data_IF_811048090094
#
_entry.id   IF_811048090094
#
_cell.length_a   1.000
_cell.length_b   1.000
_cell.length_c   1.000
_cell.angle_alpha   90.00
_cell.angle_beta   90.00
_cell.angle_gamma   90.00
#
_symmetry.space_group_name_H-M   'P 1'
#
loop_
_entity.id
_entity.type
_entity.pdbx_description
1 polymer ?
#
# COMPACT_ATOMS: atom_id res chain seq x y z
N UNK A 1 16.90 23.47 14.42
CA UNK A 1 15.89 23.10 15.24
C UNK A 1 16.64 21.45 15.63
N UNK A 2 16.49 20.51 16.56
CA UNK A 2 16.21 19.02 16.83
C UNK A 2 15.47 19.08 15.43
N UNK A 3 15.19 18.07 14.99
CA UNK A 3 14.33 17.38 14.01
C UNK A 3 13.18 16.86 15.44
N UNK A 4 11.66 16.92 14.60
CA UNK A 4 10.60 17.00 14.85
C UNK A 4 10.28 15.24 15.42
N UNK A 5 10.62 14.81 16.54
CA UNK A 5 10.17 13.79 17.13
C UNK A 5 8.42 13.11 16.81
N UNK A 6 8.37 12.28 16.09
CA UNK A 6 7.41 11.90 16.11
C UNK A 6 6.82 11.20 17.40
N UNK A 7 5.68 11.62 18.09
CA UNK A 7 5.17 11.05 19.19
C UNK A 7 5.12 9.71 19.50
N UNK A 8 5.93 9.28 20.75
CA UNK A 8 5.98 8.03 21.48
C UNK A 8 5.35 7.06 21.32
N UNK A 9 5.51 5.79 20.92
CA UNK A 9 4.56 4.64 20.72
C UNK A 9 3.59 4.68 22.23
N UNK A 10 2.02 4.06 22.10
CA UNK A 10 1.75 3.95 23.71
C UNK A 10 2.11 2.58 24.05
N UNK A 11 2.46 2.75 25.53
CA UNK A 11 3.21 1.85 26.73
C UNK A 11 3.30 0.68 26.18
N UNK A 12 4.19 -0.24 27.19
CA UNK A 12 4.26 -1.60 27.21
C UNK A 12 2.90 -2.13 28.06
N UNK A 13 2.35 -3.60 27.07
CA UNK A 13 1.39 -4.71 27.53
C UNK A 13 0.05 -4.97 27.06
N UNK A 14 -0.10 -4.36 25.69
CA UNK A 14 -1.08 -4.50 24.35
C UNK A 14 -0.65 -4.54 22.88
N UNK A 15 -1.00 -5.15 22.40
CA UNK A 15 -0.74 -5.02 21.14
C UNK A 15 -0.42 -4.23 20.12
N UNK A 16 0.65 -3.53 20.15
CA UNK A 16 0.86 -2.01 19.03
C UNK A 16 0.33 -1.78 17.96
N UNK A 17 -0.19 -0.78 18.14
CA UNK A 17 -0.59 -0.63 15.84
C UNK A 17 0.30 1.13 15.85
N UNK A 18 0.84 0.99 14.55
CA UNK A 18 1.19 2.49 14.04
C UNK A 18 1.31 2.24 12.55
N UNK A 19 0.39 3.48 12.10
CA UNK A 19 0.77 3.46 10.60
C UNK A 19 1.17 4.61 10.11
N UNK A 20 2.13 4.33 8.72
CA UNK A 20 2.38 5.34 7.91
C UNK A 20 1.56 5.41 6.76
N UNK A 21 1.44 6.79 6.64
CA UNK A 21 0.23 7.06 5.80
C UNK A 21 0.94 8.16 4.81
N UNK A 22 1.20 7.59 3.55
CA UNK A 22 1.81 8.83 2.84
C UNK A 22 1.12 9.03 1.42
N UNK A 23 0.68 10.43 1.36
CA UNK A 23 0.09 10.93 -0.09
C UNK A 23 0.78 12.01 -0.98
N UNK A 24 0.66 11.70 -2.28
CA UNK A 24 1.56 12.60 -3.09
C UNK A 24 0.37 13.01 -4.21
N UNK A 25 -0.01 13.94 -4.12
CA UNK A 25 -0.70 14.76 -4.88
C UNK A 25 -0.22 15.97 -6.34
N UNK A 26 1.01 15.77 -5.91
CA UNK A 26 2.20 16.77 -6.76
C UNK A 26 1.79 17.85 -7.31
N UNK A 27 0.69 18.25 -6.72
CA UNK A 27 -0.35 19.56 -6.73
C UNK A 27 0.45 20.97 -7.75
N UNK A 28 0.28 21.29 -8.68
CA UNK A 28 0.67 22.30 -9.77
C UNK A 28 2.02 22.13 -10.90
N UNK A 29 2.26 20.49 -10.40
CA UNK A 29 2.93 20.39 -11.55
C UNK A 29 2.57 19.71 -12.66
N UNK A 30 3.33 18.93 -13.90
CA UNK A 30 2.82 18.37 -15.13
C UNK A 30 2.83 16.43 -14.47
N UNK A 31 3.14 16.47 -13.13
CA UNK A 31 2.86 14.98 -12.98
C UNK A 31 1.69 15.39 -11.76
N UNK A 32 0.87 16.49 -11.26
CA UNK A 32 -0.30 16.21 -10.22
C UNK A 32 -0.97 15.02 -10.69
N UNK A 33 -1.92 14.99 -9.37
CA UNK A 33 -2.59 13.24 -9.32
C UNK A 33 -3.76 14.27 -9.05
N UNK A 34 -4.80 13.48 -9.24
CA UNK A 34 -6.10 13.53 -8.13
C UNK A 34 -6.29 12.17 -7.64
N UNK A 35 -6.79 12.52 -6.17
CA UNK A 35 -7.28 11.13 -5.15
C UNK A 35 -6.35 11.03 -4.57
N UNK A 36 -4.97 10.50 -4.27
CA UNK A 36 -3.97 10.61 -3.59
C UNK A 36 -4.17 11.01 -1.91
N UNK A 37 -4.39 11.72 -1.83
CA UNK A 37 -4.92 12.74 -0.35
C UNK A 37 -6.02 12.07 0.11
N UNK A 38 -6.87 11.87 -1.08
CA UNK A 38 -8.23 11.48 -0.19
C UNK A 38 -8.22 9.61 -0.09
N UNK A 39 -6.66 9.08 -0.79
CA UNK A 39 -7.00 7.69 -0.57
C UNK A 39 -6.30 7.64 0.88
N UNK A 40 -5.44 8.62 1.26
CA UNK A 40 -4.68 8.39 2.62
C UNK A 40 -5.84 8.99 3.60
N UNK A 41 -6.94 9.89 3.70
CA UNK A 41 -8.16 9.73 4.66
C UNK A 41 -8.71 8.71 4.39
N UNK A 42 -8.98 7.69 3.31
CA UNK A 42 -10.27 6.60 3.43
C UNK A 42 -9.39 5.64 4.27
N UNK A 43 -8.11 5.17 3.65
CA UNK A 43 -7.74 4.56 4.60
C UNK A 43 -7.40 4.46 6.37
N UNK A 44 -6.91 5.96 6.63
CA UNK A 44 -7.08 6.18 8.00
C UNK A 44 -8.46 6.11 8.62
N UNK A 45 -9.67 6.35 8.25
CA UNK A 45 -10.63 6.49 8.45
C UNK A 45 -11.17 4.84 8.48
N UNK A 46 -10.70 4.24 7.88
CA UNK A 46 -10.88 2.24 8.04
C UNK A 46 -10.19 1.83 8.81
N UNK A 47 -9.14 2.63 8.76
CA UNK A 47 -7.68 1.58 10.20
C UNK A 47 -8.57 2.07 11.64
N UNK A 48 -8.66 3.44 11.77
CA UNK A 48 -10.08 3.80 12.99
C UNK A 48 -10.87 3.33 13.17
N UNK A 49 -11.70 2.97 12.61
CA UNK A 49 -12.91 3.01 12.62
C UNK A 49 -13.25 1.06 12.25
N UNK A 50 -12.49 0.01 11.78
CA UNK A 50 -12.66 -0.97 11.91
C UNK A 50 -11.75 -2.05 12.19
N UNK A 51 -10.39 -1.29 12.60
CA UNK A 51 -9.40 -1.90 13.31
C UNK A 51 -9.14 -1.47 14.71
N UNK A 52 -9.87 -0.07 14.77
CA UNK A 52 -9.56 0.54 16.68
C UNK A 52 -7.95 0.99 16.61
N UNK A 53 -7.29 1.59 15.65
CA UNK A 53 -6.67 2.35 15.16
C UNK A 53 -6.72 3.63 16.05
N UNK A 54 -5.87 4.16 17.12
CA UNK A 54 -6.22 5.79 17.24
C UNK A 54 -5.12 7.01 17.02
N UNK A 55 -5.69 8.23 16.97
CA UNK A 55 -4.56 8.74 16.11
C UNK A 55 -3.23 8.85 16.70
N UNK A 56 -2.85 9.11 18.09
CA UNK A 56 -1.53 8.85 18.20
C UNK A 56 -0.77 7.42 17.43
N UNK A 57 -1.49 6.82 16.82
CA UNK A 57 -0.65 5.67 16.39
C UNK A 57 -0.41 5.94 14.94
N UNK A 58 -0.93 6.94 14.32
CA UNK A 58 -0.26 7.12 12.70
C UNK A 58 0.69 8.32 12.51
N UNK A 59 1.63 8.48 11.58
CA UNK A 59 2.46 9.52 10.90
C UNK A 59 1.42 9.30 9.62
N UNK A 60 0.75 10.98 9.84
CA UNK A 60 0.05 10.86 7.99
C UNK A 60 1.54 11.97 7.11
N UNK A 61 1.86 11.74 6.53
CA UNK A 61 2.36 12.43 5.40
C UNK A 61 1.41 13.14 3.89
N UNK A 62 1.69 14.34 3.50
CA UNK A 62 0.79 14.96 2.56
C UNK A 62 1.53 15.90 1.77
N UNK A 63 1.71 16.08 0.87
CA UNK A 63 2.35 17.43 0.00
C UNK A 63 1.25 18.59 -0.42
N UNK A 64 0.14 18.35 0.50
CA UNK A 64 -0.48 19.93 1.10
C UNK A 64 -0.37 20.03 2.35
N UNK A 65 0.48 19.44 3.11
CA UNK A 65 0.70 19.52 4.43
C UNK A 65 1.18 21.12 4.28
N UNK A 66 0.79 21.84 5.81
CA UNK A 66 1.70 22.92 6.00
C UNK A 66 2.53 23.22 6.63
N UNK A 67 3.18 21.95 7.44
CA UNK A 67 4.10 21.72 8.70
C UNK A 67 5.17 20.75 7.47
N UNK A 68 6.19 21.41 7.61
CA UNK A 68 7.55 20.84 6.77
C UNK A 68 7.65 19.58 7.33
N UNK A 69 7.30 18.76 8.34
CA UNK A 69 8.11 17.39 9.08
C UNK A 69 6.57 16.29 8.99
N UNK A 70 5.77 17.00 8.10
CA UNK A 70 4.61 16.09 7.54
C UNK A 70 3.91 16.72 6.07
N UNK A 71 4.94 16.99 5.48
CA UNK A 71 4.95 16.65 3.78
C UNK A 71 5.65 15.42 3.51
N UNK A 72 5.00 14.89 1.89
CA UNK A 72 5.53 13.71 1.46
C UNK A 72 7.06 13.93 0.90
N UNK A 73 7.77 14.35 1.62
CA UNK A 73 9.42 14.17 1.11
C UNK A 73 10.45 13.00 1.47
N UNK A 74 11.06 12.51 0.26
CA UNK A 74 11.96 11.38 0.61
C UNK A 74 12.08 11.02 2.04
N UNK A 75 12.94 12.54 2.22
CA UNK A 75 13.87 12.44 3.77
C UNK A 75 12.61 12.17 4.78
N UNK A 76 11.24 13.13 4.66
CA UNK A 76 10.01 12.59 5.92
C UNK A 76 9.75 11.59 6.06
N UNK A 77 9.41 10.48 4.62
CA UNK A 77 9.69 8.76 4.40
C UNK A 77 9.93 8.35 4.62
N UNK A 78 11.38 8.47 4.75
CA UNK A 78 12.45 7.98 5.33
C UNK A 78 12.34 7.93 6.71
N UNK A 79 11.97 9.35 7.77
CA UNK A 79 12.08 9.30 9.09
C UNK A 79 10.65 8.38 9.55
N UNK A 80 9.75 8.91 8.97
CA UNK A 80 8.09 7.62 9.21
C UNK A 80 8.41 6.73 9.46
N UNK A 81 9.36 6.04 8.29
CA UNK A 81 9.47 4.31 8.26
C UNK A 81 10.44 3.91 9.80
N UNK A 82 11.48 5.16 9.83
CA UNK A 82 12.34 4.75 11.19
C UNK A 82 11.23 4.67 12.07
N UNK A 83 10.54 5.57 12.49
CA UNK A 83 9.52 5.71 13.46
C UNK A 83 8.84 4.25 13.27
N UNK A 84 8.30 4.18 12.29
CA UNK A 84 7.52 2.84 12.84
C UNK A 84 8.13 1.70 12.31
N UNK A 85 9.35 1.78 12.43
CA UNK A 85 10.16 0.29 13.03
C UNK A 85 10.80 0.21 14.26
N UNK A 86 10.33 1.44 14.81
CA UNK A 86 11.25 1.49 16.39
C UNK A 86 10.47 0.66 17.68
N UNK A 87 11.27 -0.05 18.07
CA UNK A 87 10.90 -0.54 19.38
C UNK A 87 9.79 -1.49 19.08
N UNK A 88 10.26 -2.64 17.86
CA UNK A 88 9.18 -3.31 17.61
C UNK A 88 9.04 -4.48 19.18
N UNK A 89 7.67 -5.18 19.56
CA UNK A 89 7.54 -6.23 20.13
C UNK A 89 6.33 -7.52 19.55
N UNK A 90 7.07 -8.75 19.74
CA UNK A 90 6.03 -9.75 19.72
C UNK A 90 4.30 -8.87 19.36
N UNK A 91 3.30 -9.75 18.75
CA UNK A 91 2.18 -9.09 18.37
C UNK A 91 1.87 -7.49 17.94
N UNK A 92 2.94 -6.85 17.57
CA UNK A 92 2.86 -5.35 17.04
C UNK A 92 2.43 -5.37 15.72
N UNK A 93 0.78 -4.74 15.15
CA UNK A 93 1.03 -4.45 14.17
C UNK A 93 1.12 -3.22 13.58
N UNK A 94 1.75 -2.95 12.13
CA UNK A 94 2.46 -2.30 11.54
C UNK A 94 1.87 -2.16 10.17
N UNK A 95 1.45 -0.98 9.67
CA UNK A 95 0.59 -0.60 8.56
C UNK A 95 1.44 0.89 7.56
N UNK A 96 1.69 0.26 6.53
CA UNK A 96 2.38 0.94 5.77
C UNK A 96 1.35 1.37 4.71
N UNK A 97 1.22 2.55 4.27
CA UNK A 97 0.41 3.15 2.71
C UNK A 97 0.61 4.01 2.07
N UNK A 98 1.26 3.78 0.81
CA UNK A 98 1.32 5.18 0.19
C UNK A 98 0.66 4.74 -0.93
N UNK A 99 0.26 6.48 -1.50
CA UNK A 99 -0.38 6.35 -2.51
C UNK A 99 0.24 7.63 -3.80
N UNK A 100 0.57 7.35 -4.77
CA UNK A 100 1.22 8.68 -5.72
C UNK A 100 1.81 7.93 -7.08
N UNK A 101 2.49 8.70 -7.59
CA UNK A 101 3.23 8.22 -8.88
C UNK A 101 3.93 6.41 -8.38
N UNK A 102 4.32 5.29 -9.39
CA UNK A 102 5.20 4.57 -9.38
C UNK A 102 5.86 5.00 -10.42
N UNK A 103 7.02 4.24 -10.21
CA UNK A 103 7.87 4.30 -11.58
C UNK A 103 9.04 3.00 -11.69
N UNK A 104 10.02 2.89 -12.55
CA UNK A 104 11.00 1.67 -12.97
C UNK A 104 12.19 2.34 -13.01
N UNK A 105 13.17 2.04 -12.33
CA UNK A 105 14.71 2.19 -12.81
C UNK A 105 15.49 0.95 -13.12
N UNK A 106 16.89 0.83 -13.71
CA UNK A 106 17.34 -0.54 -14.20
C UNK A 106 17.90 -0.53 -12.91
N UNK A 107 17.42 -2.29 -12.52
CA UNK A 107 18.11 -2.48 -11.80
C UNK A 107 19.96 -3.01 -11.45
N UNK A 108 20.76 -2.51 -10.49
CA UNK A 108 22.23 -2.17 -10.36
C UNK A 108 22.25 -3.67 -10.02
N UNK A 109 21.31 -4.25 -9.07
CA UNK A 109 22.12 -5.86 -8.36
C UNK A 109 21.80 -7.17 -8.93
N UNK A 110 20.97 -7.11 -10.21
CA UNK A 110 21.01 -8.08 -10.21
C UNK A 110 19.75 -9.12 -10.59
N UNK A 111 18.69 -8.75 -9.39
CA UNK A 111 17.89 -9.61 -8.81
C UNK A 111 16.44 -9.74 -9.17
N UNK A 112 16.32 -8.70 -10.27
CA UNK A 112 15.29 -8.88 -10.70
C UNK A 112 14.94 -9.28 -12.21
N UNK A 113 13.81 -10.08 -12.22
CA UNK A 113 13.93 -10.85 -13.60
C UNK A 113 13.73 -10.11 -14.56
N UNK A 114 12.99 -9.28 -14.70
CA UNK A 114 12.81 -7.94 -15.99
C UNK A 114 14.22 -6.68 -16.14
N UNK A 115 14.62 -7.17 -14.83
CA UNK A 115 16.43 -5.92 -15.20
C UNK A 115 15.77 -4.12 -14.61
N UNK A 116 14.32 -4.31 -13.93
CA UNK A 116 14.41 -3.12 -13.77
C UNK A 116 13.60 -3.24 -11.75
N UNK A 117 14.34 -2.13 -10.73
CA UNK A 117 13.52 -2.48 -9.91
C UNK A 117 12.72 -1.00 -9.95
N UNK A 118 11.60 -1.83 -9.10
CA UNK A 118 10.18 -0.90 -8.79
C UNK A 118 10.51 0.51 -7.75
N UNK A 119 9.52 1.39 -8.34
CA UNK A 119 10.18 2.66 -7.50
C UNK A 119 8.93 3.27 -6.81
N UNK A 120 8.65 3.62 -5.83
CA UNK A 120 7.32 5.12 -5.57
C UNK A 120 8.22 6.54 -5.62
N UNK A 121 7.42 7.13 -5.74
CA UNK A 121 7.64 8.86 -6.23
C UNK A 121 7.75 9.90 -4.63
N UNK A 122 8.18 9.78 -4.23
CA UNK A 122 7.90 11.05 -3.02
C UNK A 122 7.94 12.06 -3.73
N UNK A 123 6.95 13.69 -3.15
CA UNK A 123 7.21 14.28 -3.61
C UNK A 123 8.03 15.81 -4.33
N UNK A 124 9.01 15.27 -3.87
CA UNK A 124 10.47 15.89 -4.26
C UNK A 124 11.00 15.16 -4.74
N UNK A 125 10.55 14.13 -5.82
CA UNK A 125 11.38 12.77 -6.25
C UNK A 125 12.41 13.32 -7.37
N UNK A 126 12.03 14.57 -7.96
CA UNK A 126 12.72 15.25 -8.84
C UNK A 126 14.20 15.89 -8.21
N UNK A 127 14.48 16.06 -7.27
CA UNK A 127 15.28 16.40 -6.73
C UNK A 127 16.09 15.79 -5.69
N UNK A 128 15.36 14.89 -4.73
CA UNK A 128 15.73 14.31 -3.86
C UNK A 128 15.47 12.38 -4.39
N UNK A 129 15.35 11.71 -5.85
CA UNK A 129 15.31 11.10 -6.02
C UNK A 129 14.03 10.01 -5.73
N UNK A 130 13.78 8.99 -6.45
CA UNK A 130 13.07 7.80 -5.76
C UNK A 130 13.35 6.67 -5.02
N UNK A 131 12.27 6.24 -4.22
CA UNK A 131 12.61 5.43 -3.35
C UNK A 131 12.21 4.13 -4.11
N UNK A 132 13.31 3.40 -4.06
CA UNK A 132 13.47 1.71 -4.90
C UNK A 132 12.82 0.56 -3.89
N UNK A 133 12.16 0.04 -4.11
CA UNK A 133 11.76 -1.16 -3.23
C UNK A 133 12.65 -2.08 -2.78
N UNK A 134 13.96 -2.29 -3.33
CA UNK A 134 15.22 -2.58 -2.67
C UNK A 134 15.40 -1.75 -0.84
N UNK A 135 15.42 -0.43 -1.01
CA UNK A 135 15.85 0.46 -0.21
C UNK A 135 13.86 -0.09 0.79
N UNK A 136 13.00 0.34 0.04
CA UNK A 136 11.78 -0.36 1.32
C UNK A 136 11.72 -1.54 1.55
N UNK A 137 12.50 -2.09 1.27
CA UNK A 137 12.56 -4.05 1.62
C UNK A 137 13.65 -3.88 3.25
N UNK A 138 14.80 -3.41 2.46
CA UNK A 138 15.87 -3.21 4.06
C UNK A 138 15.21 -2.34 4.99
N UNK A 139 14.37 -1.23 4.90
CA UNK A 139 14.31 -0.62 5.82
C UNK A 139 12.94 -1.07 6.49
N UNK A 140 11.86 -1.78 5.64
CA UNK A 140 10.76 -2.06 6.33
C UNK A 140 10.17 -3.84 6.62
N UNK A 141 11.20 -4.62 5.44
CA UNK A 141 10.60 -6.03 5.64
C UNK A 141 11.91 -7.03 6.63
N UNK A 142 13.37 -6.51 5.78
CA UNK A 142 14.23 -7.13 6.56
C UNK A 142 14.16 -6.98 8.35
N UNK A 143 14.05 -5.87 8.41
CA UNK A 143 14.40 -5.84 10.19
C UNK A 143 12.81 -6.08 10.92
N UNK A 144 11.72 -7.07 10.44
CA UNK A 144 10.48 -7.29 11.34
C UNK A 144 11.29 -8.39 12.02
N UNK A 145 10.96 -8.15 13.17
CA UNK A 145 11.03 -9.38 14.34
C UNK A 145 10.02 -10.56 14.52
N UNK A 146 10.18 -11.09 15.30
CA UNK A 146 9.19 -12.12 15.41
C UNK A 146 8.20 -12.15 16.08
N UNK A 147 6.53 -12.23 15.63
CA UNK A 147 5.39 -12.20 15.87
C UNK A 147 5.07 -10.53 15.37
N UNK A 148 5.98 -9.60 14.71
CA UNK A 148 5.44 -9.02 14.36
C UNK A 148 5.14 -8.37 13.00
N UNK A 149 3.90 -8.16 12.59
CA UNK A 149 3.01 -8.37 10.98
C UNK A 149 3.11 -6.87 10.53
N UNK A 150 3.47 -6.62 9.50
CA UNK A 150 3.46 -5.59 8.43
C UNK A 150 2.72 -5.89 7.50
N UNK A 151 1.44 -4.69 7.28
CA UNK A 151 0.81 -4.59 5.92
C UNK A 151 0.47 -3.72 5.22
N UNK A 152 0.77 -3.72 4.28
CA UNK A 152 1.55 -2.59 3.40
C UNK A 152 0.09 -2.29 2.16
N UNK A 153 -0.75 -1.09 1.90
CA UNK A 153 -1.53 -1.07 1.09
C UNK A 153 -0.82 -0.03 -0.01
N UNK A 154 -0.16 -0.38 -1.57
CA UNK A 154 0.85 0.93 -2.37
C UNK A 154 -0.05 1.01 -3.34
N UNK A 155 -0.69 2.26 -3.57
CA UNK A 155 -1.70 2.71 -4.39
C UNK A 155 -0.54 3.61 -5.89
N UNK A 156 0.22 2.70 -6.68
CA UNK A 156 0.90 3.62 -7.37
C UNK A 156 1.30 2.23 -8.67
N UNK A 157 1.49 3.37 -9.90
CA UNK A 157 2.12 1.90 -11.37
C UNK A 157 3.34 1.50 -10.72
N UNK A 158 2.91 -0.06 -11.34
CA UNK A 158 3.99 -0.58 -10.88
C UNK A 158 3.96 -1.51 -9.48
N UNK A 159 3.04 -0.93 -8.60
CA UNK A 159 3.18 -1.47 -7.22
C UNK A 159 3.07 -3.03 -6.53
N UNK A 160 2.96 -3.52 -7.82
CA UNK A 160 2.58 -5.18 -7.29
C UNK A 160 3.84 -5.59 -6.20
N UNK A 161 5.26 -5.18 -6.83
CA UNK A 161 6.38 -5.41 -6.21
C UNK A 161 6.74 -4.76 -5.03
N UNK A 162 6.58 -3.45 -5.06
CA UNK A 162 7.21 -2.13 -4.48
C UNK A 162 7.87 -2.05 -2.47
N UNK A 163 7.44 -3.75 -2.17
CA UNK A 163 8.09 -4.19 -1.21
C UNK A 163 9.31 -5.33 -1.56
N UNK A 164 9.84 -5.50 -2.48
CA UNK A 164 10.28 -6.52 -3.41
C UNK A 164 9.49 -8.20 -2.55
N UNK A 165 8.93 -8.53 -2.11
CA UNK A 165 8.45 -9.79 -1.40
C UNK A 165 8.53 -11.21 -2.44
N UNK A 166 9.19 -12.12 -1.83
CA UNK A 166 9.77 -13.12 -1.98
C UNK A 166 8.13 -14.26 -2.88
N UNK A 167 6.91 -14.00 -2.74
CA UNK A 167 5.67 -14.82 -3.20
C UNK A 167 4.85 -13.64 -3.45
N UNK A 168 4.09 -14.30 -4.42
CA UNK A 168 3.14 -13.34 -5.10
C UNK A 168 1.65 -14.20 -5.69
N UNK A 169 0.57 -13.63 -4.64
CA UNK A 169 -0.52 -14.70 -5.21
C UNK A 169 -1.28 -14.74 -6.80
N UNK A 170 -1.49 -15.37 -7.15
CA UNK A 170 -1.77 -15.88 -8.34
C UNK A 170 -3.29 -16.62 -8.48
N UNK A 171 -4.19 -16.46 -9.29
CA UNK A 171 -5.47 -16.71 -9.46
C UNK A 171 -5.32 -18.31 -10.80
N UNK A 172 -5.80 -19.48 -10.43
CA UNK A 172 -6.14 -20.19 -11.90
C UNK A 172 -7.05 -20.34 -12.76
N UNK A 173 -7.24 -20.61 -13.65
CA UNK A 173 -8.27 -20.72 -14.24
C UNK A 173 -10.03 -21.31 -13.47
N UNK A 174 -9.77 -21.93 -12.44
CA UNK A 174 -11.16 -22.37 -11.79
C UNK A 174 -10.69 -21.25 -10.93
N UNK A 175 -10.32 -20.20 -10.59
CA UNK A 175 -11.01 -19.41 -9.62
C UNK A 175 -10.31 -19.53 -7.94
N UNK A 176 -9.21 -20.47 -8.13
CA UNK A 176 -8.35 -21.07 -7.10
C UNK A 176 -6.82 -19.91 -6.71
N UNK A 177 -6.87 -19.16 -5.39
CA UNK A 177 -5.57 -17.94 -5.35
C UNK A 177 -4.83 -19.57 -4.58
N UNK A 178 -3.13 -18.99 -5.46
CA UNK A 178 -2.09 -19.65 -5.07
C UNK A 178 -0.86 -18.65 -5.05
N UNK A 179 0.51 -19.51 -4.52
CA UNK A 179 1.53 -18.28 -4.66
C UNK A 179 2.38 -19.00 -5.38
N UNK A 180 3.30 -17.76 -6.13
CA UNK A 180 3.87 -17.49 -7.23
C UNK A 180 5.15 -17.19 -6.68
N UNK A 181 6.00 -17.61 -7.05
CA UNK A 181 7.45 -16.94 -6.05
C UNK A 181 8.69 -17.89 -6.02
N UNK A 182 9.58 -17.72 -5.18
CA UNK A 182 10.49 -18.62 -4.51
C UNK A 182 10.83 -18.14 -3.14
N UNK A 183 11.66 -19.00 -1.95
CA UNK A 183 12.71 -17.88 -1.02
C UNK A 183 13.58 -17.08 -1.69
N UNK A 184 13.62 -16.00 -0.81
CA UNK A 184 14.94 -15.23 -1.11
C UNK A 184 15.55 -14.84 -0.27
N UNK A 185 16.65 -15.37 0.23
CA UNK A 185 17.48 -15.49 1.69
C UNK A 185 17.91 -13.93 2.04
N UNK A 186 18.30 -12.95 0.95
CA UNK A 186 18.83 -11.99 0.83
C UNK A 186 17.50 -11.01 1.35
N UNK A 187 15.88 -11.00 1.03
CA UNK A 187 15.39 -10.31 1.24
C UNK A 187 13.90 -10.70 2.14
N UNK A 188 14.38 -11.73 3.45
CA UNK A 188 13.59 -12.29 4.38
C UNK A 188 13.37 -11.34 5.66
N UNK A 189 12.70 -11.43 6.27
CA UNK A 189 12.24 -11.01 7.73
C UNK A 189 13.25 -11.41 8.85
N UNK A 190 13.59 -10.56 9.82
CA UNK A 190 14.23 -11.26 11.22
C UNK A 190 12.80 -12.35 11.89
N UNK A 191 12.13 -12.93 11.30
CA UNK A 191 11.28 -13.52 11.87
C UNK A 191 9.67 -13.42 12.07
N UNK A 192 9.78 -11.78 11.31
CA UNK A 192 8.29 -11.02 11.45
C UNK A 192 7.23 -11.82 9.77
N UNK A 193 6.75 -10.77 9.55
CA UNK A 193 5.47 -11.12 8.46
C UNK A 193 5.55 -9.59 7.59
N UNK A 194 5.47 -9.58 6.30
CA UNK A 194 4.94 -8.66 5.83
C UNK A 194 3.98 -9.30 4.33
N UNK A 195 3.31 -8.17 4.26
CA UNK A 195 2.14 -8.63 3.12
C UNK A 195 2.07 -7.29 2.58
N UNK A 196 1.77 -7.40 1.32
CA UNK A 196 1.41 -5.95 0.30
C UNK A 196 0.41 -6.31 -0.79
N UNK A 197 -0.40 -5.57 -0.20
CA UNK A 197 -2.06 -5.53 -1.25
C UNK A 197 -1.23 -4.32 -2.57
N UNK A 198 -1.65 -4.21 -3.49
CA UNK A 198 -1.53 -3.31 -4.91
C UNK A 198 -2.61 -3.60 -6.02
N UNK A 199 -2.13 -3.18 -7.10
CA UNK A 199 -3.55 -3.47 -7.98
C UNK A 199 -2.51 -3.06 -9.26
N UNK A 200 -1.92 -4.24 -10.11
CA UNK A 200 -1.32 -3.89 -11.26
C UNK A 200 -1.94 -4.43 -12.62
N UNK A 201 -1.47 -3.93 -13.51
CA UNK A 201 -1.88 -4.29 -15.03
C UNK A 201 -1.19 -5.22 -15.39
N UNK A 202 -2.45 -6.13 -16.34
CA UNK A 202 -1.16 -7.55 -16.63
C UNK A 202 -0.31 -7.32 -17.65
N UNK A 203 -0.73 -6.41 -18.71
CA UNK A 203 0.21 -5.72 -19.55
C UNK A 203 1.51 -5.09 -19.47
N UNK A 204 1.69 -4.18 -18.41
CA UNK A 204 2.78 -3.34 -18.48
C UNK A 204 4.23 -3.84 -18.61
N UNK A 205 4.84 -3.49 -20.03
CA UNK A 205 5.86 -3.27 -20.54
C UNK A 205 6.61 -1.95 -20.13
N UNK A 206 7.80 -2.41 -20.22
CA UNK A 206 9.04 -1.00 -19.79
C UNK A 206 8.86 -0.02 -20.73
N UNK A 207 7.71 0.47 -21.90
CA UNK A 207 7.15 1.41 -22.47
C UNK A 207 6.49 2.24 -22.08
N UNK A 208 5.80 1.81 -21.10
CA UNK A 208 4.83 2.71 -20.63
C UNK A 208 5.23 3.59 -19.38
N UNK A 209 6.63 4.06 -19.34
CA UNK A 209 7.37 4.72 -18.41
C UNK A 209 6.97 6.45 -19.35
N UNK A 210 6.70 6.54 -20.45
CA UNK A 210 6.50 7.76 -21.15
C UNK A 210 5.24 8.33 -21.02
N UNK A 211 4.73 7.89 -19.60
CA UNK A 211 2.98 7.85 -19.60
C UNK A 211 2.98 8.86 -17.56
N UNK A 212 4.65 10.05 -17.71
CA UNK A 212 3.94 10.53 -16.63
C UNK A 212 3.17 11.64 -17.14
N UNK A 213 2.76 12.06 -18.57
CA UNK A 213 1.25 12.52 -18.58
C UNK A 213 0.07 12.00 -18.28
N UNK A 214 -0.60 12.43 -17.31
CA UNK A 214 -1.78 13.23 -16.40
C UNK A 214 -2.92 11.90 -17.16
N UNK A 215 -2.22 10.94 -17.13
CA UNK A 215 -3.24 9.70 -17.23
C UNK A 215 -3.22 8.96 -15.65
N UNK A 216 -2.57 8.84 -15.13
CA UNK A 216 -2.06 7.99 -14.07
C UNK A 216 -3.54 7.48 -13.21
N UNK A 217 -3.77 6.32 -12.93
CA UNK A 217 -4.79 5.33 -12.60
C UNK A 217 -4.47 5.18 -11.35
N UNK A 218 -4.71 6.45 -9.87
CA UNK A 218 -4.51 6.40 -8.99
C UNK A 218 -6.06 5.71 -8.13
N UNK A 219 -5.61 4.90 -6.74
CA UNK A 219 -6.83 5.24 -6.11
C UNK A 219 -7.27 3.90 -5.91
N UNK A 220 -6.85 2.84 -6.92
CA UNK A 220 -7.47 1.52 -7.53
C UNK A 220 -7.29 0.61 -6.00
N UNK A 221 -6.22 -0.03 -6.32
CA UNK A 221 -5.90 -1.06 -5.10
C UNK A 221 -6.62 -0.33 -3.58
N UNK A 222 -5.96 0.75 -2.61
CA UNK A 222 -6.79 1.54 -1.52
C UNK A 222 -8.14 1.33 -1.52
N UNK A 223 -8.91 1.86 -2.77
CA UNK A 223 -10.47 1.42 -2.92
C UNK A 223 -11.12 0.37 -2.80
N UNK A 224 -10.27 -0.76 -3.71
CA UNK A 224 -10.68 -2.38 -3.63
C UNK A 224 -10.76 -2.48 -2.40
N UNK A 225 -9.32 -2.67 -1.58
CA UNK A 225 -9.19 -3.00 0.17
C UNK A 225 -9.90 -2.61 1.17
N UNK A 226 -10.57 -1.24 1.19
CA UNK A 226 -11.26 -0.45 1.68
C UNK A 226 -12.73 -0.82 1.59
N UNK A 227 -13.41 -0.79 0.30
CA UNK A 227 -14.08 -2.02 0.20
C UNK A 227 -14.20 -3.19 0.35
N UNK A 228 -13.94 -3.95 0.48
CA UNK A 228 -13.46 -4.88 0.74
C UNK A 228 -13.93 -5.31 2.19
N UNK A 229 -13.09 -4.68 3.12
CA UNK A 229 -12.99 -4.46 4.58
C UNK A 229 -14.61 -3.90 4.91
N UNK A 230 -15.37 -3.10 4.42
CA UNK A 230 -16.55 -2.59 4.76
C UNK A 230 -17.62 -2.89 4.31
N UNK A 231 -17.63 -3.73 3.08
CA UNK A 231 -18.69 -4.78 2.62
C UNK A 231 -18.57 -5.93 3.60
N UNK A 232 -17.64 -6.75 3.85
CA UNK A 232 -17.52 -7.79 4.24
C UNK A 232 -17.02 -8.30 5.54
N UNK A 233 -16.52 -6.83 6.56
CA UNK A 233 -16.13 -6.87 7.73
C UNK A 233 -14.21 -6.95 8.05
N UNK A 234 -14.08 -7.27 9.02
CA UNK A 234 -12.42 -7.71 9.22
C UNK A 234 -12.14 -8.86 9.40
N UNK A 235 -12.68 -9.44 9.53
CA UNK A 235 -12.73 -11.50 9.75
C UNK A 235 -12.43 -12.50 8.66
N UNK A 236 -12.28 -11.57 7.18
CA UNK A 236 -12.21 -12.35 5.99
C UNK A 236 -10.15 -12.72 6.65
N UNK A 237 -10.58 -14.14 5.01
CA UNK A 237 -8.95 -14.61 4.99
C UNK A 237 -8.46 -13.70 3.58
N UNK A 238 -7.03 -13.70 3.97
CA UNK A 238 -6.38 -12.67 2.67
C UNK A 238 -6.66 -13.35 0.70
N UNK A 239 -7.42 -14.71 1.06
CA UNK A 239 -8.18 -14.77 -0.53
C UNK A 239 -9.26 -14.54 -0.31
N UNK A 240 -10.05 -14.24 0.96
CA UNK A 240 -11.48 -13.89 0.33
C UNK A 240 -10.85 -12.70 -0.25
N UNK A 241 -10.61 -11.60 0.68
CA UNK A 241 -9.79 -10.34 0.64
C UNK A 241 -9.87 -9.88 -0.81
N UNK A 242 -8.50 -10.72 -1.49
CA UNK A 242 -8.12 -10.95 -2.68
C UNK A 242 -9.56 -11.17 -3.87
N UNK A 243 -10.37 -12.32 -3.39
CA UNK A 243 -11.05 -12.19 -4.29
C UNK A 243 -12.39 -11.13 -4.41
N UNK A 244 -12.53 -10.22 -3.08
CA UNK A 244 -13.24 -8.96 -3.45
C UNK A 244 -12.96 -8.54 -4.12
N UNK A 245 -11.71 -8.00 -4.16
CA UNK A 245 -11.14 -7.12 -4.86
C UNK A 245 -10.95 -6.78 -5.74
N UNK A 246 -10.71 -8.47 -6.27
CA UNK A 246 -11.12 -8.71 -8.04
C UNK A 246 -12.79 -8.23 -8.39
N UNK A 247 -13.82 -8.58 -7.56
CA UNK A 247 -14.87 -8.22 -8.22
C UNK A 247 -15.04 -6.72 -8.05
N UNK A 248 -14.55 -6.31 -7.00
CA UNK A 248 -15.05 -4.74 -6.85
C UNK A 248 -14.66 -4.16 -8.56
N UNK A 249 -12.83 -4.10 -8.67
CA UNK A 249 -11.96 -3.94 -9.88
C UNK A 249 -12.93 -4.40 -11.18
N UNK A 250 -13.35 -5.51 -11.25
CA UNK A 250 -14.32 -6.20 -12.64
C UNK A 250 -15.61 -5.24 -12.53
N UNK A 251 -16.19 -5.19 -11.28
CA UNK A 251 -17.38 -4.29 -11.29
C UNK A 251 -17.47 -2.47 -11.70
N UNK A 252 -15.89 -2.36 -11.85
CA UNK A 252 -16.00 -0.71 -12.26
C UNK A 252 -15.17 -0.37 -13.52
N UNK A 253 -14.65 -1.66 -14.15
CA UNK A 253 -14.68 -2.07 -15.52
C UNK A 253 -15.68 -2.23 -16.74
N UNK A 254 -17.09 -3.03 -16.10
CA UNK A 254 -17.63 -2.63 -16.73
C UNK A 254 -19.29 -2.17 -15.80
N UNK A 255 -19.13 -0.96 -16.65
CA UNK A 255 -20.28 0.18 -16.70
C UNK A 255 -21.75 -0.46 -15.61
N UNK A 256 -21.22 -0.60 -14.30
CA UNK A 256 -22.37 -0.84 -13.72
C UNK A 256 -22.08 -0.07 -12.56
N UNK A 257 -22.80 1.07 -11.85
CA UNK A 257 -22.64 1.53 -10.70
C UNK A 257 -23.07 0.85 -9.53
N UNK A 258 -22.28 1.38 -8.33
CA UNK A 258 -22.08 1.21 -7.33
C UNK A 258 -23.86 1.12 -6.67
N UNK A 259 -23.98 0.40 -6.29
CA UNK A 259 -24.84 0.18 -5.03
C UNK A 259 -23.97 -0.12 -3.48
N UNK A 260 -24.08 0.70 -2.89
CA UNK A 260 -23.69 0.34 -0.96
C UNK A 260 -24.80 0.32 -0.42
N UNK A 261 -25.08 -0.31 0.21
CA UNK A 261 -26.28 -0.65 1.53
C UNK A 261 -25.89 0.62 2.58
N UNK A 262 -27.23 0.27 3.49
CA UNK A 262 -27.23 1.15 4.43
C UNK A 262 -26.12 2.22 5.28
N UNK A 263 -25.23 1.30 5.55
CA UNK A 263 -24.15 1.05 6.22
C UNK A 263 -23.26 2.20 5.66
N UNK A 264 -23.00 2.26 4.37
CA UNK A 264 -21.78 2.38 3.50
C UNK A 264 -22.08 4.47 3.07
N UNK A 265 -23.03 4.76 4.07
CA UNK A 265 -23.67 6.27 3.44
C UNK A 265 -22.70 7.40 3.73
N UNK A 266 -21.95 7.24 4.97
CA UNK A 266 -20.80 8.02 5.71
C UNK A 266 -19.71 7.75 4.75
N UNK A 267 -19.27 6.74 4.95
CA UNK A 267 -17.89 6.77 4.29
C UNK A 267 -18.24 6.75 2.70
N UNK A 268 -19.32 6.41 1.89
CA UNK A 268 -19.80 6.47 0.43
C UNK A 268 -19.70 7.97 0.46
N UNK A 269 -19.69 9.32 1.00
CA UNK A 269 -19.59 10.61 0.55
C UNK A 269 -18.12 11.08 0.29
N UNK A 270 -17.27 10.05 1.08
CA UNK A 270 -15.70 10.38 0.89
C UNK A 270 -15.19 9.69 -0.65
N UNK A 271 -15.86 8.05 -0.63
CA UNK A 271 -15.80 7.38 -1.36
C UNK A 271 -16.24 7.44 -3.14
N UNK A 272 -17.28 8.40 -2.70
CA UNK A 272 -18.26 8.62 -4.25
C UNK A 272 -17.08 9.54 -4.70
N UNK A 273 -16.55 10.76 -4.18
CA UNK A 273 -15.42 11.41 -4.18
C UNK A 273 -14.55 10.96 -4.70
N UNK A 274 -13.51 9.90 -4.98
CA UNK A 274 -12.76 9.11 -4.83
C UNK A 274 -12.94 8.34 -6.29
N UNK A 275 -14.42 8.12 -6.32
CA UNK A 275 -14.83 6.52 -7.30
C UNK A 275 -15.03 7.66 -8.72
N UNK A 276 -15.70 9.31 -8.54
CA UNK A 276 -15.72 9.95 -9.63
C UNK A 276 -14.32 10.30 -10.35
N UNK A 277 -13.20 9.61 -10.25
CA UNK A 277 -12.19 10.08 -10.15
C UNK A 277 -11.18 8.57 -10.70
N UNK A 278 -11.88 7.46 -10.58
CA UNK A 278 -11.34 6.06 -10.50
C UNK A 278 -11.40 5.98 -11.85
N UNK A 279 -10.85 5.78 -13.02
CA UNK A 279 -10.51 5.44 -14.47
C UNK A 279 -10.03 3.90 -14.51
N UNK A 280 -10.45 3.51 -14.08
CA UNK A 280 -9.84 1.42 -13.68
C UNK A 280 -9.68 1.34 -15.04
N UNK A 281 -8.95 1.30 -15.71
CA UNK A 281 -8.25 0.54 -17.15
C UNK A 281 -8.16 -0.61 -17.32
N UNK A 282 -9.22 -1.35 -18.01
CA UNK A 282 -9.11 -2.58 -18.42
C UNK A 282 -7.72 -3.57 -18.03
N UNK A 283 -8.12 -4.67 -18.03
CA UNK A 283 -6.64 -5.67 -17.15
C UNK A 283 -5.51 -5.12 -16.01
N UNK A 284 -6.77 -4.29 -15.31
CA UNK A 284 -6.28 -4.46 -13.60
C UNK A 284 -6.32 -5.65 -12.67
N UNK A 285 -5.33 -6.35 -12.21
CA UNK A 285 -5.94 -7.21 -11.17
C UNK A 285 -5.34 -6.87 -9.68
N UNK A 286 -5.88 -7.29 -9.07
CA UNK A 286 -5.60 -7.25 -7.24
C UNK A 286 -4.13 -8.36 -7.23
N UNK A 287 -2.92 -7.34 -6.43
CA UNK A 287 -2.11 -8.17 -6.39
C UNK A 287 -1.69 -8.46 -4.70
N UNK A 288 -1.32 -9.55 -3.98
CA UNK A 288 -0.71 -9.98 -2.73
C UNK A 288 0.37 -10.36 -2.98
N UNK A 289 1.15 -9.48 -2.29
CA UNK A 289 2.53 -10.57 -2.41
C UNK A 289 2.84 -10.52 -0.37
N UNK A 290 3.79 -11.50 -0.24
CA UNK A 290 4.20 -12.26 1.12
C UNK A 290 5.92 -12.44 1.30
N UNK A 291 6.06 -12.03 2.06
CA UNK A 291 7.57 -12.66 2.86
C UNK A 291 7.61 -14.17 2.61
N UNK A 292 6.70 -14.99 2.49
CA UNK A 292 6.41 -15.95 2.93
C UNK A 292 5.09 -16.89 2.26
N UNK A 293 5.17 -18.09 2.53
CA UNK A 293 3.97 -18.67 1.66
C UNK A 293 2.71 -18.54 3.00
N UNK A 294 1.82 -18.41 2.93
CA UNK A 294 0.82 -19.03 3.89
C UNK A 294 -0.40 -19.63 3.71
N UNK A 295 -1.13 -19.75 4.38
CA UNK A 295 -2.82 -20.16 3.91
C UNK A 295 -3.39 -18.92 3.87
N UNK A 296 -3.82 -18.94 2.39
CA UNK A 296 -4.71 -18.31 1.79
C UNK A 296 -6.63 -18.07 2.18
N UNK A 297 -6.67 -19.44 2.44
CA UNK A 297 -7.87 -19.79 2.42
C UNK A 297 -7.94 -20.25 4.13
N UNK A 298 -7.18 -20.22 5.69
CA UNK A 298 -7.64 -20.22 6.48
C UNK A 298 -7.12 -19.31 7.30
N UNK A 299 -5.66 -18.26 6.57
CA UNK A 299 -5.07 -17.61 7.76
C UNK A 299 -6.01 -15.77 7.46
N UNK A 300 -6.73 -15.42 8.71
CA UNK A 300 -7.04 -14.29 8.39
C UNK A 300 -6.17 -12.71 8.61
N UNK A 301 -6.77 -12.02 8.11
CA UNK A 301 -6.53 -10.73 8.35
C UNK A 301 -6.21 -10.10 9.51
N UNK A 302 -5.32 -9.26 10.26
CA UNK A 302 -4.88 -9.29 11.63
C UNK A 302 -4.51 -8.27 11.79
N UNK A 303 -5.23 -6.47 11.85
CA UNK A 303 -4.18 -5.11 11.79
C UNK A 303 -4.39 -4.78 13.43
#
# INVERSE_FOLDING_TARGET
MPPTTYAPAPGHGSRRRRAVLVGCSYAGSSAALNGCLNDVQCIKFCLEKRFGFTESQFVVLRDDSRHPDFTSTKANIYRAIQWLMTDQQPGDSLFFHFSGHGSQQYDRNGDEEDGYDETICPTDFRVAGQIVDDELNRLMVRPLLPGVTLHAVVDACHSGTALDLAFRAKVDAAGRWYWKGRPRYDKVTMGGTAFQFGACKDSQTAQDTAALSGKAYTGAATFCFIEAIEKYGTQQTYGQILSHMMTTLRAHTGSAGLNLGPAGNMLAGFLLGAAAGLVVGGGQTPVLSCDKQIDLYSTRISL
#
